data_IF_474673642932
#
_entry.id   IF_474673642932
#
_cell.length_a   1.000
_cell.length_b   1.000
_cell.length_c   1.000
_cell.angle_alpha   90.00
_cell.angle_beta   90.00
_cell.angle_gamma   90.00
#
_symmetry.space_group_name_H-M   'P 1'
#
loop_
_entity.id
_entity.type
_entity.pdbx_description
1 polymer ?
#
# COMPACT_ATOMS: atom_id res chain seq x y z
N UNK A 1 -64.63 22.11 -39.25
CA UNK A 1 -64.94 22.63 -37.68
C UNK A 1 -65.35 21.23 -37.50
N UNK A 2 -64.90 21.16 -35.82
CA UNK A 2 -64.80 20.01 -34.92
C UNK A 2 -63.74 18.93 -34.96
N UNK A 3 -62.48 18.95 -34.51
CA UNK A 3 -62.01 18.15 -33.69
C UNK A 3 -62.55 17.31 -33.24
N UNK A 4 -62.30 15.69 -33.08
CA UNK A 4 -62.35 14.56 -32.31
C UNK A 4 -61.47 14.48 -31.15
N UNK A 5 -61.94 14.98 -30.04
CA UNK A 5 -61.23 14.46 -28.72
C UNK A 5 -61.49 13.03 -28.66
N UNK A 6 -60.25 12.41 -28.17
CA UNK A 6 -60.43 10.80 -27.64
C UNK A 6 -59.51 10.70 -26.64
N UNK A 7 -60.11 10.84 -25.36
CA UNK A 7 -59.31 10.95 -24.09
C UNK A 7 -58.54 9.18 -23.91
N UNK A 8 -57.58 8.51 -23.66
CA UNK A 8 -57.04 8.00 -23.06
C UNK A 8 -56.35 7.63 -22.15
N UNK A 9 -56.84 8.03 -20.91
CA UNK A 9 -56.42 7.05 -19.59
C UNK A 9 -54.81 6.97 -19.23
N UNK A 10 -54.82 6.97 -17.98
CA UNK A 10 -53.45 7.59 -17.04
C UNK A 10 -52.67 5.87 -16.87
N UNK A 11 -51.00 6.05 -17.60
CA UNK A 11 -50.28 5.14 -16.65
C UNK A 11 -48.88 6.08 -16.79
N UNK A 12 -48.76 6.80 -15.44
CA UNK A 12 -47.41 7.14 -15.59
C UNK A 12 -46.57 6.58 -14.63
N UNK A 13 -45.72 5.96 -15.78
CA UNK A 13 -44.75 5.74 -14.87
C UNK A 13 -43.57 6.28 -14.98
N UNK A 14 -42.81 6.44 -13.54
CA UNK A 14 -41.88 7.27 -12.89
C UNK A 14 -40.39 7.37 -13.84
N UNK A 15 -40.25 7.87 -14.71
CA UNK A 15 -38.68 7.78 -15.15
C UNK A 15 -37.81 9.02 -15.07
N UNK A 16 -37.54 9.24 -13.61
CA UNK A 16 -36.78 10.15 -13.42
C UNK A 16 -35.00 9.80 -14.31
N UNK A 17 -34.61 11.24 -15.05
CA UNK A 17 -33.67 11.21 -16.10
C UNK A 17 -32.37 11.03 -15.28
N UNK A 18 -31.68 9.82 -15.91
CA UNK A 18 -30.51 9.29 -15.56
C UNK A 18 -29.23 10.62 -16.16
N UNK A 19 -28.67 10.82 -15.27
CA UNK A 19 -27.68 11.97 -14.75
C UNK A 19 -26.53 11.55 -15.75
N UNK A 20 -25.77 12.58 -16.39
CA UNK A 20 -24.58 12.23 -17.48
C UNK A 20 -23.13 11.71 -16.15
N UNK A 21 -22.26 10.76 -16.75
CA UNK A 21 -22.05 9.90 -15.99
C UNK A 21 -20.38 10.66 -16.78
N UNK A 22 -19.81 11.64 -16.19
CA UNK A 22 -18.43 12.10 -16.44
C UNK A 22 -17.75 11.08 -17.14
N UNK A 23 -18.08 11.07 -18.35
CA UNK A 23 -16.87 10.31 -19.34
C UNK A 23 -15.41 11.49 -19.61
N UNK A 24 -14.38 10.26 -19.54
CA UNK A 24 -13.00 10.78 -19.52
C UNK A 24 -12.93 11.48 -20.64
N UNK A 25 -12.25 12.68 -20.79
CA UNK A 25 -12.33 13.63 -21.62
C UNK A 25 -11.22 12.88 -22.49
N UNK A 26 -11.51 12.93 -23.61
CA UNK A 26 -10.70 11.98 -24.90
C UNK A 26 -8.88 12.39 -24.93
N UNK A 27 -8.58 12.95 -24.17
CA UNK A 27 -7.27 13.41 -24.03
C UNK A 27 -6.44 12.84 -23.15
N UNK A 28 -7.39 11.99 -21.89
CA UNK A 28 -7.13 10.72 -21.02
C UNK A 28 -7.25 9.82 -21.30
N UNK A 29 -8.28 9.57 -22.81
CA UNK A 29 -8.65 7.73 -23.10
C UNK A 29 -7.00 7.56 -23.99
N UNK A 30 -6.30 8.33 -24.80
CA UNK A 30 -5.36 8.75 -25.75
C UNK A 30 -4.11 7.92 -24.96
N UNK A 31 -3.59 8.14 -23.61
CA UNK A 31 -2.94 7.92 -22.86
C UNK A 31 -2.87 6.53 -21.99
N UNK A 32 -4.44 6.16 -22.34
CA UNK A 32 -4.58 4.60 -21.77
C UNK A 32 -4.65 3.23 -22.79
N UNK A 33 -4.42 3.97 -24.20
CA UNK A 33 -4.45 2.98 -25.12
C UNK A 33 -2.92 2.82 -25.78
N UNK A 34 -2.23 1.70 -25.46
CA UNK A 34 -1.42 1.22 -26.53
C UNK A 34 -0.20 1.48 -25.94
N UNK A 35 0.60 1.22 -25.07
CA UNK A 35 2.15 0.60 -24.80
C UNK A 35 2.44 -0.45 -23.97
N UNK A 36 3.26 -1.41 -23.68
CA UNK A 36 3.06 -2.29 -22.60
C UNK A 36 3.76 -1.54 -21.44
N UNK A 37 4.07 -0.25 -21.62
CA UNK A 37 4.81 0.29 -20.15
C UNK A 37 3.77 1.15 -19.52
N UNK A 38 2.85 0.44 -18.25
CA UNK A 38 2.06 0.92 -17.49
C UNK A 38 2.11 2.09 -16.84
N UNK A 39 1.74 3.49 -17.57
CA UNK A 39 1.68 4.63 -17.23
C UNK A 39 0.92 4.29 -16.15
N UNK A 40 1.60 5.12 -14.50
CA UNK A 40 0.80 4.91 -13.36
C UNK A 40 -0.64 6.02 -13.98
N UNK A 41 -1.91 5.66 -12.70
CA UNK A 41 -2.89 7.14 -12.81
C UNK A 41 -2.44 8.15 -12.73
N UNK A 42 -3.17 9.07 -13.47
CA UNK A 42 -2.56 10.33 -12.92
C UNK A 42 -2.78 11.05 -10.83
N UNK A 43 -1.49 11.50 -10.14
CA UNK A 43 -1.45 11.61 -8.89
C UNK A 43 -1.01 10.41 -8.16
N UNK A 44 -0.64 9.59 -8.99
CA UNK A 44 0.21 8.30 -8.50
C UNK A 44 1.76 8.50 -8.43
N UNK A 45 2.69 8.09 -7.48
CA UNK A 45 3.82 8.06 -8.12
C UNK A 45 4.03 6.77 -9.02
N UNK A 46 4.62 6.79 -10.01
CA UNK A 46 5.60 5.51 -11.07
C UNK A 46 6.22 4.91 -10.80
N UNK A 47 6.05 4.18 -10.10
CA UNK A 47 7.75 3.03 -10.17
C UNK A 47 8.32 2.11 -10.97
N UNK A 48 7.39 2.21 -11.95
CA UNK A 48 7.84 1.11 -13.21
C UNK A 48 8.30 2.48 -14.05
N UNK A 49 9.02 3.34 -13.92
CA UNK A 49 9.36 4.02 -15.22
C UNK A 49 11.08 3.65 -14.74
N UNK A 50 11.61 3.29 -16.22
CA UNK A 50 12.97 3.17 -16.31
C UNK A 50 13.77 4.74 -16.88
N UNK A 51 13.02 5.30 -17.31
CA UNK A 51 13.14 7.05 -18.13
C UNK A 51 12.98 7.62 -17.23
N UNK A 52 14.11 8.39 -16.57
CA UNK A 52 14.27 9.62 -15.84
C UNK A 52 13.11 10.32 -16.33
N UNK A 53 12.33 11.45 -15.50
CA UNK A 53 11.84 12.07 -15.88
C UNK A 53 12.02 13.69 -15.16
N UNK A 54 12.85 13.99 -14.55
CA UNK A 54 13.63 14.86 -13.79
C UNK A 54 15.33 14.50 -13.45
N UNK A 55 15.89 16.08 -13.72
CA UNK A 55 17.39 15.57 -12.86
C UNK A 55 17.41 15.79 -11.29
N UNK A 56 16.24 15.73 -10.40
CA UNK A 56 16.13 16.19 -9.37
C UNK A 56 16.77 15.00 -8.52
N UNK A 57 16.76 14.96 -7.14
CA UNK A 57 17.41 14.31 -6.23
C UNK A 57 16.77 14.31 -5.55
N UNK A 58 16.54 12.30 -4.28
CA UNK A 58 16.07 12.16 -3.21
C UNK A 58 16.95 12.61 -1.94
N UNK A 59 16.49 13.59 -1.02
CA UNK A 59 17.30 13.78 0.04
C UNK A 59 16.33 13.27 1.19
N UNK A 60 17.25 12.31 1.97
CA UNK A 60 16.60 11.84 3.19
C UNK A 60 17.45 11.21 4.40
N UNK A 61 17.26 10.92 5.07
CA UNK A 61 17.71 10.31 6.42
C UNK A 61 16.99 9.66 7.47
N UNK A 62 17.36 8.64 8.18
CA UNK A 62 16.82 7.76 9.58
C UNK A 62 17.88 7.78 10.69
N UNK A 63 17.17 8.22 12.01
CA UNK A 63 17.66 8.54 13.19
C UNK A 63 17.10 7.20 14.08
N UNK A 64 18.11 6.31 14.51
CA UNK A 64 17.42 5.43 15.80
C UNK A 64 18.18 5.63 16.93
N UNK A 65 17.30 5.59 17.65
CA UNK A 65 17.44 5.45 19.63
C UNK A 65 16.71 4.39 20.19
N UNK A 66 18.06 3.79 20.46
CA UNK A 66 17.64 2.31 21.44
C UNK A 66 17.90 2.66 22.93
N UNK A 67 16.70 2.93 23.73
CA UNK A 67 17.20 3.39 24.87
C UNK A 67 17.14 2.07 25.58
N UNK A 68 17.02 0.88 25.17
CA UNK A 68 17.37 -0.25 25.71
C UNK A 68 18.30 -1.47 24.72
N UNK A 69 18.97 -2.24 24.97
CA UNK A 69 19.87 -2.67 23.72
C UNK A 69 18.41 -3.74 22.95
N UNK A 70 17.59 -3.75 23.48
CA UNK A 70 16.38 -5.18 22.29
C UNK A 70 15.36 -4.03 21.84
N UNK A 71 15.05 -2.95 22.15
CA UNK A 71 14.35 -1.89 21.79
C UNK A 71 15.41 -1.16 21.32
N UNK A 72 14.62 -0.77 19.51
CA UNK A 72 14.96 0.78 18.75
C UNK A 72 13.34 1.40 18.01
N UNK A 73 13.91 2.64 18.48
CA UNK A 73 12.80 3.05 17.42
C UNK A 73 12.96 4.44 16.90
N UNK A 74 13.02 4.52 15.61
CA UNK A 74 13.37 5.27 14.46
C UNK A 74 12.30 6.32 13.75
N UNK A 75 13.16 7.46 13.45
CA UNK A 75 12.38 8.14 12.77
C UNK A 75 12.73 8.60 11.83
N UNK A 76 12.47 8.44 10.10
CA UNK A 76 13.39 8.53 9.12
C UNK A 76 12.26 10.03 8.22
N UNK A 77 12.92 10.81 6.96
CA UNK A 77 12.11 11.20 6.45
C UNK A 77 12.79 11.55 5.01
N UNK A 78 12.43 11.52 4.04
CA UNK A 78 12.91 11.97 2.60
C UNK A 78 11.86 12.91 1.88
N UNK A 79 12.96 13.85 0.84
CA UNK A 79 12.19 14.46 0.29
C UNK A 79 12.65 14.68 -1.00
N UNK A 80 12.04 14.68 -2.00
CA UNK A 80 12.15 14.73 -3.67
C UNK A 80 11.44 15.73 -4.65
N UNK A 81 11.75 16.71 -5.36
CA UNK A 81 10.95 16.98 -6.56
C UNK A 81 10.28 15.88 -7.25
N UNK A 82 9.35 15.66 -8.05
CA UNK A 82 8.81 13.94 -8.21
C UNK A 82 8.20 14.41 -10.14
N UNK A 83 7.74 15.99 -10.15
CA UNK A 83 7.22 16.44 -11.28
C UNK A 83 8.28 16.62 -12.51
N UNK A 84 7.82 16.74 -13.75
CA UNK A 84 8.41 16.10 -14.84
C UNK A 84 9.15 17.45 -15.15
N UNK A 85 10.59 17.67 -15.21
CA UNK A 85 11.33 18.79 -16.22
C UNK A 85 11.17 19.51 -17.36
N UNK A 86 10.94 20.33 -17.22
CA UNK A 86 10.44 21.41 -18.45
C UNK A 86 8.51 21.53 -18.28
N UNK A 87 7.97 21.05 -17.47
CA UNK A 87 6.95 21.41 -16.89
C UNK A 87 6.24 22.04 -15.72
N UNK A 88 5.04 22.57 -15.71
CA UNK A 88 4.84 23.41 -14.80
C UNK A 88 5.08 22.78 -13.72
N UNK A 89 4.68 21.55 -13.49
CA UNK A 89 4.52 20.21 -12.39
C UNK A 89 6.33 20.58 -11.72
N UNK A 90 7.26 20.73 -12.65
CA UNK A 90 8.76 20.91 -11.75
C UNK A 90 9.11 20.88 -10.59
N UNK A 91 8.03 21.57 -10.07
CA UNK A 91 8.37 22.09 -8.30
C UNK A 91 7.24 21.01 -7.71
N UNK A 92 7.08 19.97 -8.18
CA UNK A 92 5.71 19.30 -7.02
C UNK A 92 6.98 18.50 -6.40
N UNK A 93 6.91 18.53 -5.11
CA UNK A 93 7.47 18.01 -4.41
C UNK A 93 7.03 16.65 -3.26
N UNK A 94 7.77 15.73 -3.38
CA UNK A 94 7.03 14.53 -2.29
C UNK A 94 7.84 14.65 -0.86
N UNK A 95 7.32 14.36 0.14
CA UNK A 95 7.56 14.25 1.49
C UNK A 95 7.29 13.06 2.21
N UNK A 96 8.22 12.42 2.42
CA UNK A 96 7.95 11.20 3.45
C UNK A 96 8.26 10.73 4.41
N UNK A 97 7.65 10.50 5.56
CA UNK A 97 8.21 10.44 7.09
C UNK A 97 7.50 9.19 7.09
N UNK A 98 8.58 8.36 8.52
CA UNK A 98 8.59 7.39 9.20
C UNK A 98 9.04 6.95 10.36
N UNK A 99 7.87 6.40 10.84
CA UNK A 99 8.13 5.86 12.59
C UNK A 99 8.05 4.27 12.44
N UNK A 100 9.04 3.70 12.77
CA UNK A 100 9.81 2.61 12.95
C UNK A 100 9.51 1.61 14.68
N UNK A 101 9.85 0.79 14.67
CA UNK A 101 9.87 0.23 16.32
C UNK A 101 10.19 -1.33 16.05
N UNK A 102 11.11 -1.61 16.68
CA UNK A 102 11.58 -3.25 17.01
C UNK A 102 11.92 -3.22 18.36
N UNK A 103 11.80 -4.34 18.75
CA UNK A 103 11.44 -5.24 20.05
C UNK A 103 11.88 -6.68 19.76
N UNK A 104 13.26 -6.87 20.28
CA UNK A 104 13.72 -8.20 20.35
C UNK A 104 14.19 -9.09 21.65
N UNK A 105 13.68 -9.72 21.79
CA UNK A 105 13.99 -10.52 23.79
C UNK A 105 13.85 -11.74 23.68
N UNK A 106 14.86 -12.16 24.05
CA UNK A 106 14.60 -13.67 24.32
C UNK A 106 14.13 -13.68 25.80
N UNK A 107 12.96 -14.67 26.04
CA UNK A 107 12.09 -15.04 27.22
C UNK A 107 11.86 -16.21 28.05
N UNK A 108 12.71 -16.44 29.22
CA UNK A 108 12.65 -17.32 29.63
C UNK A 108 11.19 -18.07 30.08
N UNK A 109 9.88 -17.00 30.73
CA UNK A 109 9.05 -17.23 30.70
C UNK A 109 8.46 -18.35 29.40
N UNK A 110 8.60 -17.61 28.01
CA UNK A 110 7.53 -18.00 26.83
C UNK A 110 8.79 -19.05 26.37
N UNK A 111 10.01 -19.27 26.96
CA UNK A 111 11.02 -20.23 26.66
C UNK A 111 11.22 -20.14 25.17
N UNK A 112 11.46 -18.84 24.83
CA UNK A 112 11.57 -18.45 23.22
C UNK A 112 12.41 -17.44 23.54
N UNK A 113 12.32 -16.80 21.95
CA UNK A 113 12.62 -15.08 21.21
C UNK A 113 11.47 -14.75 20.65
N UNK A 114 11.15 -13.69 21.60
CA UNK A 114 9.95 -12.80 20.93
C UNK A 114 10.67 -11.82 19.88
N UNK A 115 10.17 -11.29 18.61
CA UNK A 115 10.20 -10.24 18.15
C UNK A 115 9.10 -9.28 17.49
N UNK A 116 9.24 -8.62 17.64
CA UNK A 116 8.24 -7.15 17.54
C UNK A 116 8.57 -6.15 16.99
N UNK A 117 8.03 -5.93 15.77
CA UNK A 117 8.10 -4.86 14.29
C UNK A 117 6.89 -3.77 14.20
N UNK A 118 7.52 -2.54 13.96
CA UNK A 118 6.24 -1.93 13.67
C UNK A 118 7.38 -0.71 12.88
N UNK A 119 6.42 -0.47 11.38
CA UNK A 119 6.77 0.73 10.75
C UNK A 119 5.16 1.46 10.25
N UNK A 120 5.12 2.97 10.74
CA UNK A 120 4.42 3.83 9.77
C UNK A 120 5.09 4.57 8.91
N UNK A 121 4.72 5.04 7.85
CA UNK A 121 4.62 6.22 6.81
C UNK A 121 3.54 6.74 6.55
N UNK A 122 3.97 8.14 6.34
CA UNK A 122 3.23 9.14 5.13
C UNK A 122 3.97 9.94 4.30
N UNK A 123 3.30 10.01 3.52
CA UNK A 123 3.72 10.68 2.37
C UNK A 123 2.67 11.09 1.66
N UNK A 124 2.86 12.46 1.46
CA UNK A 124 3.03 13.93 0.89
C UNK A 124 2.88 14.41 -0.71
N UNK A 125 2.52 14.76 -1.18
CA UNK A 125 2.64 14.95 -2.64
C UNK A 125 2.06 16.80 -2.79
N UNK A 126 2.92 17.36 -2.73
CA UNK A 126 2.26 18.85 -3.19
C UNK A 126 0.92 18.98 -4.38
N UNK A 127 0.25 19.69 -3.65
CA UNK A 127 -0.67 19.96 -4.92
C UNK A 127 -0.86 20.48 -6.08
N UNK A 128 -0.95 19.90 -7.24
CA UNK A 128 -0.72 20.56 -8.80
C UNK A 128 -1.45 21.78 -8.99
N UNK A 129 -2.55 22.15 -8.15
CA UNK A 129 -4.12 23.26 -8.65
C UNK A 129 -4.04 23.08 -9.91
N UNK A 130 -4.02 21.92 -10.59
CA UNK A 130 -5.28 21.68 -11.97
C UNK A 130 -5.68 20.56 -11.52
N UNK A 131 -6.96 20.44 -12.37
CA UNK A 131 -7.59 19.41 -12.56
C UNK A 131 -7.23 18.23 -13.67
N UNK A 132 -7.47 17.04 -13.08
CA UNK A 132 -8.26 16.09 -11.55
C UNK A 132 -6.74 15.85 -10.51
N UNK A 133 -5.81 16.85 -10.61
CA UNK A 133 -5.25 16.96 -9.87
C UNK A 133 -4.92 17.59 -8.18
N UNK A 134 -5.81 18.84 -8.68
CA UNK A 134 -6.09 19.27 -7.33
C UNK A 134 -7.18 18.84 -6.20
N UNK A 135 -6.14 18.17 -5.65
CA UNK A 135 -6.77 17.11 -4.18
C UNK A 135 -5.47 17.52 -3.19
N UNK A 136 -5.87 17.06 -2.03
CA UNK A 136 -4.68 16.50 -0.90
C UNK A 136 -4.31 15.62 -1.40
N UNK A 137 -2.92 15.53 -1.87
CA UNK A 137 -2.68 13.83 -2.10
C UNK A 137 -1.72 13.28 -0.92
N UNK A 138 -2.08 13.06 -0.02
CA UNK A 138 -1.90 12.42 1.30
C UNK A 138 -1.80 11.11 1.85
N UNK A 139 -1.30 9.60 1.43
CA UNK A 139 -1.03 8.64 1.72
C UNK A 139 -0.46 8.14 3.06
N UNK A 140 -1.46 7.19 3.45
CA UNK A 140 -0.33 6.20 4.83
C UNK A 140 -0.17 4.80 4.48
N UNK A 141 0.56 4.35 5.15
CA UNK A 141 0.78 3.23 5.37
C UNK A 141 1.81 2.31 5.91
N UNK A 142 1.80 1.18 5.71
CA UNK A 142 2.49 0.51 7.52
C UNK A 142 1.87 -0.84 8.04
N UNK A 143 2.88 -1.43 8.86
CA UNK A 143 2.64 -2.91 8.64
C UNK A 143 2.91 -3.01 10.57
N UNK A 144 2.62 -3.95 11.08
CA UNK A 144 2.64 -4.49 12.61
C UNK A 144 3.13 -5.69 12.56
N UNK A 145 4.20 -6.51 12.90
CA UNK A 145 4.61 -7.79 12.85
C UNK A 145 4.96 -8.48 14.24
N UNK A 146 4.71 -9.70 14.68
CA UNK A 146 4.86 -10.43 15.43
C UNK A 146 5.41 -11.53 15.32
N UNK A 147 6.81 -12.20 15.79
CA UNK A 147 7.50 -13.16 15.61
C UNK A 147 7.90 -13.95 16.97
N UNK A 148 7.24 -15.73 16.64
CA UNK A 148 8.36 -16.34 18.00
C UNK A 148 8.90 -17.55 17.52
N UNK A 149 9.99 -17.24 18.35
CA UNK A 149 10.68 -18.36 17.99
C UNK A 149 11.03 -19.14 19.81
N UNK A 150 10.43 -20.70 19.61
CA UNK A 150 10.74 -21.55 21.09
C UNK A 150 12.17 -22.19 21.07
N UNK A 151 13.19 -21.21 20.90
CA UNK A 151 14.76 -21.48 21.04
C UNK A 151 15.36 -22.15 22.34
N UNK A 152 14.54 -22.12 23.66
CA UNK A 152 14.39 -22.79 24.73
C UNK A 152 13.99 -24.44 25.42
N UNK A 153 13.16 -24.53 24.28
CA UNK A 153 12.27 -25.66 24.45
C UNK A 153 13.25 -26.43 24.34
N UNK A 154 13.53 -28.01 25.03
CA UNK A 154 14.38 -28.80 24.87
C UNK A 154 14.00 -29.91 24.04
N UNK A 155 13.70 -29.97 22.76
CA UNK A 155 13.32 -30.31 21.81
C UNK A 155 14.03 -29.90 20.55
N UNK A 156 14.56 -30.88 19.60
CA UNK A 156 15.01 -30.08 18.43
C UNK A 156 14.60 -30.18 17.35
N UNK A 157 13.33 -30.55 17.35
CA UNK A 157 12.49 -30.12 16.44
C UNK A 157 11.59 -28.88 16.41
N UNK A 158 10.83 -28.76 17.52
CA UNK A 158 10.26 -27.46 18.24
C UNK A 158 10.85 -26.32 17.84
N UNK A 159 12.36 -26.57 18.31
CA UNK A 159 13.35 -25.16 18.37
C UNK A 159 13.14 -24.47 16.58
N UNK A 160 13.09 -25.33 16.00
CA UNK A 160 13.53 -25.10 14.58
C UNK A 160 12.40 -24.11 13.91
N UNK A 161 11.24 -23.65 14.70
CA UNK A 161 10.08 -23.32 14.03
C UNK A 161 10.48 -21.54 14.58
N UNK A 162 9.61 -20.93 13.47
CA UNK A 162 9.31 -19.52 14.02
C UNK A 162 8.04 -19.41 13.35
N UNK A 163 7.15 -18.66 14.57
CA UNK A 163 5.32 -18.12 13.89
C UNK A 163 5.65 -16.82 13.83
N UNK A 164 4.81 -16.55 12.63
CA UNK A 164 4.84 -15.14 12.19
C UNK A 164 3.43 -14.72 12.09
N UNK A 165 3.11 -13.80 12.91
CA UNK A 165 1.88 -13.10 12.17
C UNK A 165 2.21 -11.55 11.69
N UNK A 166 1.42 -10.87 11.23
CA UNK A 166 1.61 -9.76 10.28
C UNK A 166 0.68 -9.23 9.87
N UNK A 167 0.52 -7.60 10.27
CA UNK A 167 -1.01 -6.81 9.52
C UNK A 167 -0.16 -5.30 8.84
N UNK A 168 -0.90 -5.61 7.81
CA UNK A 168 -0.37 -4.17 6.68
C UNK A 168 -1.26 -3.59 5.86
N UNK A 169 -1.18 -2.19 6.32
CA UNK A 169 -2.18 -1.49 5.56
C UNK A 169 -1.87 -0.50 4.52
N UNK A 170 -2.22 0.33 3.76
CA UNK A 170 -2.43 1.27 2.89
C UNK A 170 -3.35 2.05 2.32
N UNK A 171 -3.16 3.50 2.72
CA UNK A 171 -4.47 3.78 2.63
C UNK A 171 -4.46 4.94 1.39
N UNK A 172 -4.80 5.18 0.50
CA UNK A 172 -4.46 6.04 -0.58
C UNK A 172 -5.59 7.33 -0.32
N UNK A 173 -4.92 8.62 -0.83
CA UNK A 173 -5.70 9.53 -1.45
C UNK A 173 -7.32 8.91 -1.89
N UNK A 174 -8.26 9.90 -0.80
CA UNK A 174 -9.66 9.68 -1.09
C UNK A 174 -10.38 10.31 -3.04
N UNK A 175 -9.41 10.91 -3.18
CA UNK A 175 -9.35 12.19 -4.65
C UNK A 175 -9.12 11.26 -4.86
N UNK A 176 -8.14 10.44 -5.49
CA UNK A 176 -7.36 9.61 -6.41
C UNK A 176 -8.09 9.18 -7.51
N UNK A 177 -7.61 8.91 -8.68
CA UNK A 177 -8.39 8.09 -9.98
C UNK A 177 -8.43 6.93 -9.69
N UNK A 178 -7.26 6.36 -8.48
CA UNK A 178 -6.80 4.90 -7.78
C UNK A 178 -6.85 5.25 -6.66
N UNK A 179 -8.63 5.51 -6.26
CA UNK A 179 -8.50 5.59 -4.47
C UNK A 179 -8.58 4.22 -4.06
N UNK A 180 -7.71 3.60 -3.75
CA UNK A 180 -7.43 1.40 -3.24
C UNK A 180 -7.03 1.67 -2.14
N UNK A 181 -7.70 1.44 -1.40
CA UNK A 181 -7.45 1.02 0.53
C UNK A 181 -6.98 -0.33 0.35
N UNK A 182 -5.93 -0.88 1.34
CA UNK A 182 -5.90 -1.80 0.96
C UNK A 182 -5.24 -2.79 2.43
N UNK A 183 -5.96 -4.03 2.67
CA UNK A 183 -5.38 -4.55 3.90
C UNK A 183 -4.92 -5.94 4.01
N UNK A 184 -4.32 -6.04 5.04
CA UNK A 184 -3.77 -7.60 4.17
C UNK A 184 -3.37 -8.31 5.85
N UNK A 185 -3.61 -9.21 6.60
CA UNK A 185 -3.47 -10.02 7.27
C UNK A 185 -2.85 -11.19 6.87
N UNK A 186 -1.41 -11.57 7.45
CA UNK A 186 -0.97 -12.94 7.14
C UNK A 186 -0.35 -13.41 8.07
N UNK A 187 -0.32 -15.08 8.32
CA UNK A 187 0.24 -15.88 9.37
C UNK A 187 1.17 -16.84 8.91
N UNK A 188 2.66 -16.96 9.15
CA UNK A 188 3.63 -17.44 8.47
C UNK A 188 3.73 -18.66 9.76
N UNK A 189 4.34 -19.35 9.37
CA UNK A 189 5.97 -20.54 9.99
C UNK A 189 6.28 -20.65 9.40
N UNK A 190 7.89 -20.24 9.64
CA UNK A 190 9.12 -20.67 8.90
C UNK A 190 9.41 -22.13 9.98
N UNK A 191 10.33 -22.74 8.93
CA UNK A 191 10.96 -24.21 9.68
C UNK A 191 12.60 -24.16 9.08
N UNK A 192 13.61 -23.89 10.02
CA UNK A 192 14.93 -23.42 9.80
C UNK A 192 15.47 -24.65 10.02
N UNK A 193 16.32 -25.02 8.75
CA UNK A 193 16.57 -25.97 8.10
C UNK A 193 18.12 -25.85 8.93
N UNK A 194 18.71 -24.51 8.35
CA UNK A 194 19.88 -24.79 9.02
C UNK A 194 20.49 -22.76 9.54
N UNK A 195 21.20 -22.08 10.11
CA UNK A 195 21.28 -20.78 10.36
C UNK A 195 20.99 -19.96 8.91
N UNK A 196 21.17 -20.57 7.77
CA UNK A 196 21.09 -19.63 6.33
C UNK A 196 20.36 -20.75 5.28
N UNK A 197 19.29 -21.53 5.90
CA UNK A 197 18.50 -22.06 5.10
C UNK A 197 16.93 -22.32 5.69
N UNK A 198 15.46 -21.97 5.41
CA UNK A 198 13.86 -21.90 5.81
C UNK A 198 13.32 -22.26 4.51
N UNK A 199 12.26 -23.19 4.93
CA UNK A 199 11.32 -23.13 4.54
C UNK A 199 10.17 -22.38 4.95
N UNK A 200 9.43 -21.52 4.36
CA UNK A 200 7.75 -21.01 4.96
C UNK A 200 6.89 -21.09 4.12
N UNK A 201 5.75 -21.50 5.24
CA UNK A 201 4.69 -21.59 4.81
C UNK A 201 3.75 -20.06 5.12
N UNK A 202 3.10 -19.65 4.24
CA UNK A 202 1.92 -18.56 4.82
C UNK A 202 0.66 -18.66 4.03
N UNK A 203 -0.09 -18.49 5.11
CA UNK A 203 -1.18 -17.86 4.53
C UNK A 203 -1.72 -16.36 4.94
N UNK A 204 -2.20 -15.81 3.72
CA UNK A 204 -2.58 -14.30 3.68
C UNK A 204 -3.54 -14.11 3.58
N UNK A 205 -4.84 -13.23 3.97
CA UNK A 205 -6.12 -12.87 3.35
C UNK A 205 -5.47 -10.98 3.31
N UNK A 206 -6.24 -10.92 2.03
CA UNK A 206 -6.17 -9.64 1.49
C UNK A 206 -7.27 -8.91 1.35
N UNK A 207 -7.52 -7.68 1.65
CA UNK A 207 -8.48 -6.95 1.08
C UNK A 207 -8.16 -5.75 0.76
N UNK A 208 -8.93 -5.49 -0.64
CA UNK A 208 -8.89 -4.17 -1.45
C UNK A 208 -9.88 -3.44 -1.32
N UNK A 209 -10.38 -2.27 -1.47
CA UNK A 209 -11.17 -1.81 -1.08
C UNK A 209 -10.94 -0.25 -2.10
N UNK A 210 -11.88 -0.51 -3.73
CA UNK A 210 -11.50 0.41 -4.16
C UNK A 210 -13.30 1.29 -4.43
N UNK A 211 -13.86 0.97 -5.01
CA UNK A 211 -15.29 1.03 -5.44
C UNK A 211 -16.33 0.14 -4.42
N UNK A 212 -15.81 -1.29 -4.29
CA UNK A 212 -16.22 -2.02 -3.62
C UNK A 212 -15.35 -2.94 -2.78
N UNK A 213 -15.48 -3.64 -2.07
CA UNK A 213 -14.57 -4.64 -1.12
C UNK A 213 -14.43 -6.02 -1.66
N UNK A 214 -13.20 -6.01 -2.73
CA UNK A 214 -12.76 -7.91 -2.70
C UNK A 214 -11.77 -8.22 -1.73
N UNK A 215 -12.32 -9.28 -1.67
CA UNK A 215 -10.94 -10.26 -0.74
C UNK A 215 -10.58 -11.36 -1.63
N UNK A 216 -9.28 -11.29 -1.26
CA UNK A 216 -8.70 -12.75 -1.53
C UNK A 216 -7.55 -13.10 -0.49
N UNK A 217 -7.41 -14.41 -1.27
CA UNK A 217 -6.76 -15.58 0.18
C UNK A 217 -5.67 -16.09 -0.93
N UNK A 218 -4.40 -15.80 -0.22
CA UNK A 218 -3.47 -16.90 -0.82
C UNK A 218 -2.43 -17.52 0.24
N UNK A 219 -2.05 -18.77 -0.72
CA UNK A 219 -1.25 -19.50 -0.05
C UNK A 219 0.36 -19.72 -0.35
N UNK A 220 1.20 -19.12 0.36
CA UNK A 220 2.43 -19.20 0.02
C UNK A 220 3.20 -20.10 0.47
N UNK A 221 4.05 -20.97 -0.05
CA UNK A 221 5.33 -21.71 0.06
C UNK A 221 6.40 -20.96 -0.27
N UNK A 222 7.68 -20.88 0.13
CA UNK A 222 9.16 -20.75 -0.08
C UNK A 222 10.31 -21.34 0.32
N UNK A 223 10.78 -21.28 -0.59
CA UNK A 223 12.74 -21.99 0.15
C UNK A 223 13.36 -20.91 -0.11
N UNK A 224 13.98 -20.54 1.35
CA UNK A 224 15.24 -19.52 1.29
C UNK A 224 16.74 -20.20 1.59
N UNK A 225 17.48 -19.97 1.30
CA UNK A 225 18.84 -19.95 1.30
C UNK A 225 19.91 -18.84 0.91
N UNK A 226 20.61 -18.50 2.06
CA UNK A 226 21.68 -17.64 2.05
C UNK A 226 22.64 -18.32 2.38
N UNK A 227 23.97 -17.72 1.33
CA UNK A 227 25.20 -18.03 1.33
C UNK A 227 26.59 -17.30 1.79
#
# INVERSE_FOLDING_TARGET
MLNIEEEADEHAEDEAPLTKGNQLPEALSETVGGDEHGAAAPGTLNFNNFQDNNNNKAFGGRVGFLPLPQLEIGLGFEIANVGAEDTHFAEIQSSLQVIDLSYVRDSNLLKGQLDIRSQFVSLKIDQADEEPLNYENESSSGYGQIAYRPIKINNNFLKKFEFVFRYDFLDLPEQAILDTDLKRTTYGINYWLAPNSAIKFAFQDKTISEHKEESETLFITQFTLGF
#
